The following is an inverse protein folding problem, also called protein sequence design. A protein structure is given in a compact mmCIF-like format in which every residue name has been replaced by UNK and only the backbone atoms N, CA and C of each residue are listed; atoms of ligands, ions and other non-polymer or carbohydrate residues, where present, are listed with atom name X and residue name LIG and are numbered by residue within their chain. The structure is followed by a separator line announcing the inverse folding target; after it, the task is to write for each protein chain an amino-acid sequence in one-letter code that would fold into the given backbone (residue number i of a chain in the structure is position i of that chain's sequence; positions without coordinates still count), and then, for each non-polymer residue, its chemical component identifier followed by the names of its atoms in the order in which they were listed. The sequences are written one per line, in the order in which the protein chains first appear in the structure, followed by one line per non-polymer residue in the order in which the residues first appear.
data_IF_723499226966
#
_entry.id   IF_723499226966
#
_cell.length_a   1.000
_cell.length_b   1.000
_cell.length_c   1.000
_cell.angle_alpha   90.00
_cell.angle_beta   90.00
_cell.angle_gamma   90.00
#
_symmetry.space_group_name_H-M   'P 1'
#
loop_
_entity.id
_entity.type
_entity.pdbx_description
1 polymer ?
#
# COMPACT_ATOMS: atom_id res chain seq x y z
N UNK A 1 17.76 -18.62 15.67
CA UNK A 1 17.37 -17.45 15.94
C UNK A 1 16.98 -16.50 14.69
N UNK A 2 15.97 -16.59 14.00
CA UNK A 2 15.56 -15.85 12.87
C UNK A 2 16.29 -14.30 12.90
N UNK A 3 17.51 -13.90 11.78
CA UNK A 3 17.86 -12.63 12.36
C UNK A 3 16.70 -11.97 11.14
N UNK A 4 15.75 -10.93 11.97
CA UNK A 4 15.03 -9.76 11.85
C UNK A 4 15.11 -8.50 10.60
N UNK A 5 16.29 -9.06 9.87
CA UNK A 5 16.60 -7.79 9.24
C UNK A 5 15.74 -7.34 8.50
N UNK A 6 15.37 -5.51 8.85
CA UNK A 6 14.70 -4.55 8.34
C UNK A 6 15.57 -4.19 6.82
N UNK A 7 14.56 -4.54 5.60
CA UNK A 7 15.17 -4.25 4.33
C UNK A 7 14.63 -2.79 3.85
N UNK A 8 15.33 -2.46 3.30
CA UNK A 8 15.10 -1.06 2.76
C UNK A 8 15.14 -0.82 1.68
N UNK A 9 14.36 -0.16 0.49
CA UNK A 9 14.25 0.00 -1.22
C UNK A 9 13.65 1.51 -1.27
N UNK A 10 14.18 1.47 -2.65
CA UNK A 10 13.94 2.88 -3.21
C UNK A 10 13.29 2.60 -4.44
N UNK A 11 12.08 3.03 -4.35
CA UNK A 11 11.45 3.00 -5.85
C UNK A 11 11.24 4.68 -6.82
N UNK A 12 12.37 3.93 -7.53
CA UNK A 12 12.29 5.39 -8.62
C UNK A 12 11.16 5.45 -9.79
N UNK A 13 10.49 6.31 -10.42
CA UNK A 13 9.62 6.22 -11.47
C UNK A 13 10.59 6.31 -12.79
N UNK A 14 9.47 5.38 -13.78
CA UNK A 14 10.27 5.59 -15.14
C UNK A 14 11.01 7.41 -15.49
N UNK A 15 9.93 7.92 -15.16
CA UNK A 15 10.35 9.27 -15.99
C UNK A 15 11.26 10.15 -14.85
N UNK A 16 12.02 9.56 -13.38
CA UNK A 16 13.13 9.90 -12.58
C UNK A 16 13.88 10.88 -13.60
N UNK A 17 14.52 10.79 -13.83
CA UNK A 17 15.61 11.14 -15.04
C UNK A 17 15.26 12.32 -15.94
N UNK A 18 13.84 11.83 -16.37
CA UNK A 18 12.96 12.87 -17.46
C UNK A 18 12.38 14.03 -16.96
N UNK A 19 12.05 13.91 -15.29
CA UNK A 19 11.50 14.96 -14.42
C UNK A 19 12.30 16.44 -15.17
N UNK A 20 11.88 17.43 -14.84
CA UNK A 20 12.15 19.49 -15.71
C UNK A 20 13.26 19.16 -14.60
N UNK A 21 13.29 18.76 -13.28
CA UNK A 21 14.32 19.12 -12.49
C UNK A 21 15.64 18.37 -12.69
N UNK A 22 15.48 16.99 -12.50
CA UNK A 22 16.55 16.65 -13.01
C UNK A 22 17.65 16.55 -14.88
N UNK A 23 16.20 17.11 -15.57
CA UNK A 23 17.22 17.62 -16.97
C UNK A 23 17.99 18.85 -16.49
N UNK A 24 17.70 19.39 -16.07
CA UNK A 24 17.84 21.03 -15.54
C UNK A 24 19.44 20.44 -14.85
N UNK A 25 19.13 19.38 -13.97
CA UNK A 25 20.26 19.58 -12.54
C UNK A 25 21.43 18.64 -13.69
N UNK A 26 21.40 17.39 -14.45
CA UNK A 26 22.33 16.90 -15.23
C UNK A 26 22.79 17.99 -16.42
N UNK A 27 21.97 18.70 -16.85
CA UNK A 27 22.80 19.90 -17.70
C UNK A 27 23.63 20.54 -17.48
N UNK A 28 23.86 20.79 -16.00
CA UNK A 28 24.88 21.51 -15.40
C UNK A 28 26.51 20.80 -15.56
N UNK A 29 27.28 21.51 -15.21
CA UNK A 29 28.43 21.15 -14.70
C UNK A 29 28.86 20.43 -13.59
N UNK A 30 28.94 19.08 -14.02
CA UNK A 30 29.28 18.26 -12.55
C UNK A 30 27.69 17.72 -12.59
N UNK A 31 26.71 18.18 -13.81
CA UNK A 31 25.48 17.12 -13.41
C UNK A 31 24.81 16.08 -13.08
N UNK A 32 25.44 15.16 -13.76
CA UNK A 32 25.26 13.29 -13.81
C UNK A 32 26.03 13.56 -12.50
N UNK A 33 27.44 13.92 -11.85
CA UNK A 33 27.76 13.38 -10.34
C UNK A 33 26.43 13.77 -9.77
N UNK A 34 26.47 14.80 -9.66
CA UNK A 34 25.16 15.60 -8.44
C UNK A 34 23.90 14.35 -8.74
N UNK A 35 23.34 13.99 -9.97
CA UNK A 35 22.34 13.23 -10.15
C UNK A 35 22.74 11.99 -9.19
N UNK A 36 24.35 11.58 -9.18
CA UNK A 36 24.53 10.29 -8.54
C UNK A 36 24.12 10.39 -7.24
N UNK A 37 24.95 11.76 -6.61
CA UNK A 37 24.89 11.66 -5.51
C UNK A 37 23.94 11.90 -4.67
N UNK A 38 22.81 12.62 -5.37
CA UNK A 38 21.21 12.98 -5.61
C UNK A 38 20.86 11.65 -4.41
N UNK A 39 21.12 10.44 -5.60
CA UNK A 39 20.74 9.19 -5.52
C UNK A 39 21.15 8.74 -4.01
N UNK A 40 22.34 8.28 -4.53
CA UNK A 40 23.37 7.65 -2.84
C UNK A 40 22.56 8.63 -1.83
N UNK A 41 22.38 10.00 -1.47
CA UNK A 41 21.77 10.40 -0.46
C UNK A 41 20.71 10.24 -0.17
N UNK A 42 19.33 10.18 -1.10
CA UNK A 42 18.44 9.25 -0.83
C UNK A 42 17.71 7.89 -0.07
N UNK A 43 19.51 7.37 -0.89
CA UNK A 43 19.65 5.50 -0.36
C UNK A 43 20.47 5.94 1.14
N UNK A 44 21.51 7.02 1.82
CA UNK A 44 21.55 7.02 2.42
C UNK A 44 20.76 7.22 4.10
N UNK A 45 19.67 8.22 3.44
CA UNK A 45 18.10 8.88 3.93
C UNK A 45 16.97 7.43 4.39
N UNK A 46 17.11 6.62 3.93
CA UNK A 46 16.15 5.64 4.18
C UNK A 46 15.61 4.61 5.31
N UNK A 47 16.68 4.60 6.16
CA UNK A 47 16.54 4.24 7.32
C UNK A 47 16.09 5.16 8.38
N UNK A 48 16.64 6.45 8.10
CA UNK A 48 15.38 7.81 8.82
C UNK A 48 14.51 8.28 8.54
N UNK A 49 13.53 7.92 7.48
CA UNK A 49 12.25 8.36 7.27
C UNK A 49 12.63 9.47 6.03
N UNK A 50 14.00 9.59 5.55
CA UNK A 50 14.59 11.20 4.71
C UNK A 50 15.17 11.93 5.29
N UNK A 51 15.77 11.69 6.49
CA UNK A 51 16.55 12.69 7.23
C UNK A 51 18.16 12.02 7.02
N UNK A 52 18.97 12.73 6.48
CA UNK A 52 20.44 12.08 6.99
C UNK A 52 21.17 12.23 8.25
N UNK A 53 20.83 11.11 8.84
CA UNK A 53 21.21 10.88 10.22
C UNK A 53 22.31 9.59 10.24
N UNK A 54 23.40 10.39 10.72
CA UNK A 54 24.74 9.42 11.22
C UNK A 54 24.29 8.63 12.27
N UNK A 55 24.41 7.10 12.26
CA UNK A 55 24.25 5.97 13.38
C UNK A 55 22.67 6.69 14.37
N UNK A 56 22.10 7.09 13.77
CA UNK A 56 20.12 7.33 14.31
C UNK A 56 20.44 8.47 14.91
N UNK A 57 21.17 9.34 15.33
CA UNK A 57 21.27 9.99 16.39
C UNK A 57 21.96 11.52 15.70
N UNK A 58 22.74 11.56 15.03
CA UNK A 58 23.70 12.81 14.24
C UNK A 58 23.48 13.20 13.21
N UNK A 59 23.17 14.33 12.71
CA UNK A 59 22.68 15.13 11.60
C UNK A 59 24.33 14.62 10.64
N UNK A 60 24.06 14.37 9.60
CA UNK A 60 25.29 14.15 8.53
C UNK A 60 25.65 15.50 7.81
N UNK A 61 27.23 15.35 8.18
CA UNK A 61 28.12 16.65 7.67
C UNK A 61 28.33 16.62 6.06
N UNK A 62 28.46 17.56 5.82
CA UNK A 62 28.94 17.59 4.35
C UNK A 62 30.23 16.54 4.08
N UNK A 63 31.42 16.80 5.10
CA UNK A 63 32.45 15.86 5.27
C UNK A 63 31.58 14.22 5.05
N UNK A 64 30.89 14.38 6.19
CA UNK A 64 30.52 12.46 6.62
C UNK A 64 29.72 12.42 4.90
N UNK A 65 28.79 13.08 4.53
CA UNK A 65 28.09 12.55 3.15
C UNK A 65 29.06 12.34 2.41
N UNK A 66 30.44 13.21 1.46
CA UNK A 66 31.23 13.05 0.99
C UNK A 66 31.88 11.99 1.36
N UNK A 67 32.79 10.84 2.62
CA UNK A 67 33.15 9.75 2.97
C UNK A 67 32.14 8.63 2.52
N UNK A 68 30.80 8.89 2.86
CA UNK A 68 29.98 7.48 2.37
C UNK A 68 29.46 7.81 1.19
N UNK A 69 29.60 8.85 0.28
CA UNK A 69 29.28 8.97 -0.97
C UNK A 69 30.29 8.82 -1.85
N UNK A 70 31.59 8.80 -1.60
CA UNK A 70 32.58 8.72 -2.06
C UNK A 70 32.73 9.68 -2.97
N UNK A 71 32.62 10.54 -3.33
CA UNK A 71 32.98 11.81 -3.19
C UNK A 71 33.74 12.75 -2.90
N UNK A 72 34.49 13.90 -3.02
CA UNK A 72 35.16 14.76 -2.82
C UNK A 72 34.08 15.85 -2.17
N UNK A 73 34.78 16.19 -0.43
CA UNK A 73 34.08 17.21 -0.18
C UNK A 73 33.46 18.76 -0.39
N UNK A 74 34.66 19.22 -1.54
CA UNK A 74 34.04 20.24 -2.09
C UNK A 74 32.77 20.32 -3.41
N UNK A 75 32.81 18.92 -3.59
CA UNK A 75 31.99 18.50 -4.99
C UNK A 75 30.42 18.40 -4.17
N UNK A 76 30.70 17.79 -3.00
CA UNK A 76 29.29 17.31 -2.15
C UNK A 76 28.55 19.24 -1.90
N UNK A 77 29.71 19.87 -1.39
CA UNK A 77 29.52 21.25 -0.65
C UNK A 77 28.46 21.77 -1.58
N UNK A 78 29.59 21.77 -2.98
CA UNK A 78 28.48 22.54 -4.51
C UNK A 78 27.19 21.96 -4.81
N UNK A 79 27.26 20.30 -4.57
CA UNK A 79 25.78 19.79 -4.92
C UNK A 79 24.60 19.85 -4.25
N UNK A 80 25.13 20.05 -2.26
CA UNK A 80 23.87 20.45 -1.90
C UNK A 80 23.73 22.02 -1.72
N UNK A 81 24.58 22.76 -2.38
CA UNK A 81 23.75 24.09 -2.45
C UNK A 81 22.53 24.20 -3.63
N UNK A 82 23.20 23.56 -4.75
CA UNK A 82 22.20 23.48 -6.04
C UNK A 82 21.31 22.37 -5.36
N UNK A 83 21.36 21.41 -4.63
CA UNK A 83 19.88 20.50 -4.09
C UNK A 83 18.84 21.64 -3.33
N UNK A 84 19.82 22.13 -2.42
CA UNK A 84 18.83 23.35 -1.58
C UNK A 84 18.09 24.30 -2.55
N UNK A 85 18.23 24.85 -3.61
CA UNK A 85 18.27 26.00 -4.52
C UNK A 85 16.45 24.82 -5.16
N UNK A 86 16.98 23.87 -5.72
CA UNK A 86 15.79 23.26 -6.24
C UNK A 86 15.07 22.41 -5.57
N UNK A 87 15.36 22.43 -4.25
CA UNK A 87 14.08 22.16 -3.44
C UNK A 87 14.02 20.53 -3.23
N UNK A 88 15.18 19.73 -3.72
CA UNK A 88 15.51 18.69 -3.30
C UNK A 88 15.94 18.44 -2.40
N UNK A 89 16.67 18.91 -1.35
CA UNK A 89 17.09 19.03 0.03
C UNK A 89 16.50 20.05 0.75
N UNK A 90 15.98 20.10 1.87
CA UNK A 90 16.05 20.86 2.86
C UNK A 90 16.42 20.75 4.07
N UNK A 91 16.74 21.99 4.66
CA UNK A 91 17.20 22.07 6.57
C UNK A 91 16.24 22.19 7.16
N UNK A 92 16.01 21.10 8.23
CA UNK A 92 15.59 20.82 9.20
C UNK A 92 15.98 22.12 10.34
N UNK A 93 15.37 22.39 11.58
CA UNK A 93 15.27 23.22 12.73
C UNK A 93 16.56 23.31 13.35
N UNK A 94 17.03 21.76 13.12
CA UNK A 94 18.34 21.20 14.37
C UNK A 94 19.41 21.32 12.98
N UNK A 95 19.22 21.80 12.35
CA UNK A 95 20.28 21.62 10.99
C UNK A 95 20.52 20.51 10.43
N UNK A 96 19.81 19.24 10.32
CA UNK A 96 19.79 17.97 9.47
C UNK A 96 19.48 18.35 7.66
N UNK A 97 19.44 17.61 7.28
CA UNK A 97 19.61 17.65 5.80
C UNK A 97 18.18 16.51 5.66
N UNK A 98 17.23 17.03 4.98
CA UNK A 98 15.79 16.65 4.94
C UNK A 98 15.42 15.87 3.26
N UNK A 99 15.67 14.96 3.12
CA UNK A 99 15.51 14.91 1.29
C UNK A 99 13.80 14.97 0.77
N UNK A 100 13.99 15.73 0.20
CA UNK A 100 12.21 16.14 0.14
C UNK A 100 11.12 15.39 -0.36
N UNK A 101 11.58 14.84 -1.68
CA UNK A 101 10.85 13.88 -2.53
C UNK A 101 10.93 12.44 -2.20
N UNK A 102 11.57 11.96 -0.94
CA UNK A 102 11.96 10.54 -0.47
C UNK A 102 11.03 10.02 -0.09
N UNK A 103 9.69 10.78 0.62
CA UNK A 103 8.07 10.13 0.64
C UNK A 103 7.40 9.91 -0.56
N UNK A 104 7.84 10.10 -1.36
CA UNK A 104 7.18 10.05 -3.44
C UNK A 104 7.92 8.68 -3.79
N UNK A 105 9.12 8.78 -2.96
CA UNK A 105 9.92 6.91 -3.39
C UNK A 105 9.93 5.93 -2.75
N UNK A 106 9.53 6.10 -1.68
CA UNK A 106 9.17 5.32 -0.24
C UNK A 106 7.66 5.28 0.11
N UNK A 107 7.28 3.76 -0.41
CA UNK A 107 5.71 3.81 -0.01
C UNK A 107 4.98 2.41 -1.19
N UNK A 108 3.42 2.78 -0.71
CA UNK A 108 2.70 1.88 -1.76
C UNK A 108 1.56 3.47 -2.04
N UNK A 109 1.93 3.68 -3.62
CA UNK A 109 1.09 4.65 -3.91
C UNK A 109 0.93 3.92 -5.53
N UNK A 110 -0.47 4.23 -5.32
CA UNK A 110 -1.70 5.13 -6.54
C UNK A 110 -1.19 6.34 -7.70
N UNK A 111 -1.27 6.21 -8.68
CA UNK A 111 -1.66 7.88 -9.25
C UNK A 111 -2.53 8.89 -8.72
N UNK A 112 -3.52 8.53 -7.91
CA UNK A 112 -4.28 9.02 -7.33
C UNK A 112 -3.65 10.05 -6.02
N UNK A 113 -3.28 8.88 -5.21
CA UNK A 113 -2.52 8.92 -3.76
C UNK A 113 -1.20 9.21 -3.73
N UNK A 114 -0.21 9.72 -4.64
CA UNK A 114 0.55 10.92 -5.15
C UNK A 114 0.22 12.20 -5.34
N UNK A 115 -0.73 12.44 -6.16
CA UNK A 115 -1.44 13.79 -6.30
C UNK A 115 -2.08 14.41 -5.00
N UNK A 116 -2.68 13.27 -4.39
CA UNK A 116 -3.14 13.75 -3.11
C UNK A 116 -2.16 13.98 -1.95
N UNK A 117 -0.92 13.60 -1.88
CA UNK A 117 0.10 14.23 -1.10
C UNK A 117 0.97 14.72 -1.58
N UNK A 118 0.82 15.24 -2.90
CA UNK A 118 1.85 16.03 -3.05
C UNK A 118 1.28 17.61 -2.98
N UNK A 119 -0.09 17.33 -3.10
CA UNK A 119 -0.84 18.49 -2.99
C UNK A 119 -0.88 18.94 -1.72
N UNK A 120 -1.08 17.73 -0.68
CA UNK A 120 -1.07 17.88 0.59
C UNK A 120 0.13 18.60 1.08
N UNK A 121 1.48 18.39 0.72
CA UNK A 121 2.76 18.63 0.78
C UNK A 121 3.14 20.19 0.34
N UNK A 122 1.99 20.34 -0.87
CA UNK A 122 2.34 21.99 -1.08
C UNK A 122 1.62 22.77 -0.40
N UNK A 123 0.65 22.53 -0.32
CA UNK A 123 -0.48 23.31 0.65
C UNK A 123 0.44 23.50 2.58
N UNK A 124 0.95 22.28 2.44
CA UNK A 124 1.53 22.15 4.51
C UNK A 124 3.11 23.35 3.53
N UNK A 125 3.80 23.53 2.51
CA UNK A 125 4.80 24.26 2.75
C UNK A 125 4.41 25.64 2.51
N UNK A 126 3.37 26.13 1.87
CA UNK A 126 2.87 27.11 1.64
C UNK A 126 2.00 27.98 3.44
N UNK A 127 2.39 26.94 4.10
CA UNK A 127 1.45 27.29 5.60
C UNK A 127 0.41 27.58 5.66
N UNK A 128 -0.39 26.70 4.34
CA UNK A 128 -2.30 27.35 3.99
C UNK A 128 -3.08 26.39 4.82
N UNK A 129 -2.14 25.22 5.35
CA UNK A 129 -2.56 24.27 6.31
C UNK A 129 -2.45 24.41 7.95
N UNK A 130 -3.49 24.29 8.92
CA UNK A 130 -3.43 24.75 10.59
C UNK A 130 -2.37 23.22 10.62
N UNK A 131 -1.36 23.90 11.53
CA UNK A 131 -0.89 22.61 12.41
C UNK A 131 -1.65 22.13 13.65
N UNK A 132 -2.50 21.36 13.19
CA UNK A 132 -3.19 20.48 14.39
C UNK A 132 -4.72 20.36 13.86
N UNK A 133 -5.02 18.88 13.90
CA UNK A 133 -6.07 18.11 14.35
C UNK A 133 -7.06 18.13 13.10
N UNK A 134 -7.84 16.67 13.65
CA UNK A 134 -9.06 16.30 13.27
C UNK A 134 -8.88 15.70 11.03
N UNK A 135 -9.22 15.02 10.98
CA UNK A 135 -9.76 14.34 10.04
C UNK A 135 -11.62 14.71 9.79
N UNK A 136 -11.61 15.74 9.14
CA UNK A 136 -13.06 15.49 8.89
C UNK A 136 -13.08 15.80 6.96
N UNK A 137 -12.91 15.24 6.59
CA UNK A 137 -13.57 15.23 5.23
C UNK A 137 -14.22 15.86 4.50
N UNK A 138 -14.03 16.62 4.07
CA UNK A 138 -15.21 17.22 3.20
C UNK A 138 -16.45 16.31 2.53
N UNK A 139 -17.43 16.85 1.93
CA UNK A 139 -18.73 15.49 1.17
C UNK A 139 -18.64 15.43 0.13
N UNK A 140 -18.74 13.99 0.22
CA UNK A 140 -19.12 13.60 -0.89
C UNK A 140 -18.98 13.98 -2.31
N UNK A 141 -18.55 13.91 -3.45
CA UNK A 141 -18.88 14.06 -4.43
C UNK A 141 -18.86 12.69 -5.75
N UNK A 142 -20.10 12.33 -6.12
CA UNK A 142 -20.72 11.10 -6.45
C UNK A 142 -19.45 10.64 -7.82
N UNK A 143 -19.12 9.55 -7.86
CA UNK A 143 -19.16 8.45 -9.17
C UNK A 143 -16.67 8.68 -8.56
N UNK A 144 -16.65 7.25 -8.18
CA UNK A 144 -15.94 6.22 -9.34
C UNK A 144 -15.11 5.29 -8.11
N UNK A 145 -15.91 3.76 -7.92
CA UNK A 145 -15.21 2.79 -7.22
C UNK A 145 -14.46 1.93 -8.14
N UNK A 146 -13.02 2.42 -7.71
CA UNK A 146 -11.68 1.29 -8.01
C UNK A 146 -11.69 0.30 -6.57
N UNK A 147 -11.18 -0.79 -7.17
CA UNK A 147 -11.11 -2.16 -6.48
C UNK A 147 -10.26 -1.83 -5.64
N UNK A 148 -10.06 -2.59 -4.30
CA UNK A 148 -8.68 -2.53 -3.37
C UNK A 148 -7.83 -3.93 -3.90
N UNK A 149 -7.15 -3.25 -4.53
CA UNK A 149 -6.13 -4.14 -4.70
C UNK A 149 -4.65 -3.97 -3.88
N UNK A 150 -4.60 -4.78 -2.25
CA UNK A 150 -3.66 -5.24 -1.62
C UNK A 150 -1.92 -4.79 -2.40
N UNK A 151 -1.73 -5.00 -1.21
CA UNK A 151 -0.07 -4.75 -1.19
C UNK A 151 0.29 -5.16 0.51
N UNK A 152 0.97 -6.47 0.32
CA UNK A 152 1.64 -6.65 1.55
C UNK A 152 2.12 -6.15 3.01
N UNK A 153 1.09 -6.37 3.57
CA UNK A 153 1.27 -6.19 5.08
C UNK A 153 1.41 -6.93 5.97
N UNK A 154 2.79 -7.58 5.63
CA UNK A 154 2.83 -9.05 6.22
C UNK A 154 3.91 -9.56 7.83
N UNK A 155 3.95 -8.01 8.44
CA UNK A 155 4.78 -7.64 9.17
C UNK A 155 4.98 -6.94 9.95
N UNK A 156 3.43 -5.91 10.45
CA UNK A 156 3.54 -5.33 11.47
C UNK A 156 2.02 -5.35 12.00
N UNK A 157 0.94 -6.26 11.43
CA UNK A 157 -0.18 -6.51 11.73
C UNK A 157 0.07 -7.65 12.64
N UNK A 158 0.83 -7.81 13.27
CA UNK A 158 0.54 -8.97 14.28
C UNK A 158 -0.09 -9.26 15.29
N UNK A 159 -0.53 -7.84 16.58
CA UNK A 159 -1.46 -7.56 17.70
C UNK A 159 -2.95 -6.96 17.18
N UNK A 160 -3.06 -5.64 16.27
CA UNK A 160 -4.43 -5.26 16.43
C UNK A 160 -5.25 -5.93 16.15
N UNK A 161 -5.54 -7.02 15.28
CA UNK A 161 -6.91 -7.16 14.80
C UNK A 161 -7.30 -8.48 15.33
N UNK A 162 -6.76 -9.14 16.42
CA UNK A 162 -7.17 -10.15 16.80
C UNK A 162 -7.83 -9.60 18.45
N UNK A 163 -7.60 -8.54 19.15
CA UNK A 163 -7.84 -8.02 20.20
C UNK A 163 -9.63 -7.26 19.73
N UNK A 164 -9.98 -6.82 18.64
CA UNK A 164 -11.13 -6.50 18.35
C UNK A 164 -12.15 -7.84 18.10
N UNK A 165 -11.83 -8.87 18.27
CA UNK A 165 -12.49 -9.70 18.10
C UNK A 165 -13.15 -11.32 18.79
N UNK A 166 -12.58 -10.83 19.97
CA UNK A 166 -12.62 -11.05 21.62
C UNK A 166 -14.12 -10.51 22.08
N UNK A 167 -15.33 -10.49 21.16
CA UNK A 167 -16.66 -10.40 21.71
C UNK A 167 -16.70 -11.71 22.24
N UNK A 168 -17.02 -11.53 23.16
CA UNK A 168 -17.54 -12.67 24.12
C UNK A 168 -18.63 -14.10 23.38
N UNK A 169 -18.71 -14.03 22.28
CA UNK A 169 -20.00 -14.60 21.66
C UNK A 169 -19.17 -14.87 20.42
N UNK A 170 -17.95 -14.63 19.77
CA UNK A 170 -17.79 -15.75 18.53
C UNK A 170 -17.18 -17.40 18.80
N UNK A 171 -17.60 -18.18 18.25
CA UNK A 171 -16.94 -19.71 18.37
C UNK A 171 -16.10 -19.73 16.95
N UNK A 172 -15.00 -20.90 18.04
CA UNK A 172 -14.03 -21.66 16.86
C UNK A 172 -14.52 -22.18 16.18
N UNK A 173 -14.98 -22.68 14.88
CA UNK A 173 -15.24 -24.15 13.57
C UNK A 173 -13.67 -24.16 13.33
N UNK A 174 -14.13 -25.57 12.27
CA UNK A 174 -13.68 -26.38 11.71
C UNK A 174 -12.20 -26.99 12.14
N UNK A 175 -12.07 -28.02 11.55
CA UNK A 175 -10.44 -28.67 12.03
C UNK A 175 -9.19 -28.26 12.46
N UNK A 176 -9.18 -26.52 12.05
CA UNK A 176 -7.81 -25.89 12.83
C UNK A 176 -8.57 -24.54 13.47
N UNK A 177 -9.84 -25.47 13.82
CA UNK A 177 -10.31 -23.60 14.93
C UNK A 177 -9.54 -22.48 14.42
N UNK A 178 -10.07 -21.89 13.14
CA UNK A 178 -9.67 -20.72 12.28
C UNK A 178 -10.85 -20.07 11.48
N UNK A 179 -12.11 -20.78 11.96
CA UNK A 179 -13.19 -19.88 11.28
C UNK A 179 -13.74 -19.51 12.68
N UNK A 180 -13.96 -18.27 12.94
CA UNK A 180 -14.81 -17.77 13.60
C UNK A 180 -16.28 -17.65 13.23
N UNK A 181 -17.47 -17.36 13.85
CA UNK A 181 -18.40 -17.23 13.70
C UNK A 181 -19.79 -17.30 15.19
N UNK A 182 -20.31 -16.03 15.02
CA UNK A 182 -21.18 -16.28 15.89
C UNK A 182 -22.69 -17.13 16.55
N UNK A 183 -23.16 -17.08 16.94
CA UNK A 183 -24.05 -18.20 17.33
C UNK A 183 -25.08 -17.95 15.98
N UNK A 184 -25.66 -16.37 15.85
CA UNK A 184 -26.84 -15.61 14.92
C UNK A 184 -25.90 -16.20 13.63
N UNK A 185 -24.66 -15.72 13.21
CA UNK A 185 -24.41 -16.37 11.90
C UNK A 185 -24.33 -18.14 11.33
N UNK A 186 -23.95 -18.63 12.40
CA UNK A 186 -23.79 -20.05 12.31
C UNK A 186 -25.90 -20.37 12.15
N UNK A 187 -27.09 -19.54 13.00
CA UNK A 187 -28.12 -20.80 12.93
C UNK A 187 -28.78 -19.97 11.57
N UNK A 188 -28.31 -18.53 10.77
CA UNK A 188 -28.35 -18.35 9.19
C UNK A 188 -28.18 -18.94 8.49
N UNK A 189 -26.53 -19.45 8.79
CA UNK A 189 -25.79 -20.26 7.61
C UNK A 189 -27.04 -21.75 7.65
N UNK A 190 -27.03 -22.49 8.86
CA UNK A 190 -28.45 -23.85 9.08
C UNK A 190 -29.42 -23.37 8.36
N UNK A 191 -30.36 -22.58 8.59
CA UNK A 191 -31.22 -21.95 7.62
C UNK A 191 -31.25 -21.68 6.20
N UNK A 192 -30.27 -21.23 6.02
CA UNK A 192 -29.96 -21.57 4.20
C UNK A 192 -29.14 -22.37 3.52
N UNK A 193 -28.68 -23.05 4.58
CA UNK A 193 -28.37 -24.61 4.08
C UNK A 193 -28.04 -25.25 4.89
N UNK A 194 -29.12 -26.11 5.35
CA UNK A 194 -29.40 -27.27 6.73
C UNK A 194 -28.45 -28.24 6.55
N UNK A 195 -28.08 -28.83 5.06
CA UNK A 195 -27.07 -30.05 4.51
C UNK A 195 -26.11 -29.93 4.54
N UNK A 196 -25.59 -28.74 3.90
CA UNK A 196 -24.33 -28.13 3.81
C UNK A 196 -22.93 -27.53 4.58
N UNK A 197 -24.14 -26.87 4.88
CA UNK A 197 -23.01 -25.34 6.01
C UNK A 197 -22.06 -25.87 6.59
N UNK A 198 -21.77 -27.29 7.07
CA UNK A 198 -20.77 -27.25 7.89
C UNK A 198 -20.13 -28.43 7.15
N UNK A 199 -19.94 -28.49 5.78
CA UNK A 199 -18.65 -28.96 4.68
C UNK A 199 -18.32 -27.64 4.36
N UNK A 200 -18.86 -26.66 4.11
CA UNK A 200 -18.39 -25.34 3.77
C UNK A 200 -17.39 -24.56 4.70
N UNK A 201 -17.73 -24.88 6.25
CA UNK A 201 -17.11 -24.33 7.27
C UNK A 201 -15.54 -25.07 7.04
N UNK A 202 -15.75 -26.47 6.98
CA UNK A 202 -14.63 -27.22 6.66
C UNK A 202 -13.42 -26.37 5.45
N UNK A 203 -14.28 -26.82 4.20
CA UNK A 203 -14.01 -26.31 3.28
C UNK A 203 -12.65 -24.58 3.79
N UNK A 204 -13.68 -24.40 4.45
CA UNK A 204 -12.96 -22.65 4.20
C UNK A 204 -11.49 -22.43 5.65
N UNK A 205 -12.38 -23.46 6.58
CA UNK A 205 -10.63 -23.94 7.69
C UNK A 205 -9.88 -24.40 6.61
N UNK A 206 -10.00 -25.60 5.78
CA UNK A 206 -8.84 -25.99 5.24
C UNK A 206 -8.00 -25.35 4.00
N UNK A 207 -8.89 -24.51 3.33
CA UNK A 207 -8.77 -22.97 2.62
C UNK A 207 -7.47 -22.19 3.62
N UNK A 208 -8.04 -21.57 4.27
CA UNK A 208 -7.30 -20.68 5.15
C UNK A 208 -5.82 -21.16 6.09
N UNK A 209 -5.95 -22.39 5.96
CA UNK A 209 -4.53 -22.99 6.94
C UNK A 209 -3.53 -23.28 5.62
N UNK A 210 -4.27 -23.99 4.51
CA UNK A 210 -3.26 -24.00 2.78
C UNK A 210 -2.65 -23.06 2.66
N UNK A 211 -3.45 -21.95 2.37
CA UNK A 211 -3.29 -20.83 1.30
C UNK A 211 -2.87 -19.67 2.26
N UNK A 212 -2.89 -19.38 3.77
CA UNK A 212 -2.60 -18.55 4.59
C UNK A 212 -3.57 -17.39 4.30
N UNK A 213 -4.74 -17.25 3.57
CA UNK A 213 -5.56 -16.49 3.47
C UNK A 213 -6.40 -16.18 4.78
N UNK A 214 -6.72 -14.75 4.91
CA UNK A 214 -7.40 -14.39 5.96
C UNK A 214 -9.10 -13.03 5.48
N UNK A 215 -10.17 -14.04 5.88
CA UNK A 215 -11.55 -13.03 5.48
C UNK A 215 -11.84 -12.16 6.76
N UNK A 216 -12.50 -11.04 6.52
CA UNK A 216 -12.99 -10.02 7.21
C UNK A 216 -14.98 -10.58 7.66
N UNK A 217 -15.05 -11.36 6.86
CA UNK A 217 -16.28 -12.49 7.69
C UNK A 217 -16.18 -13.59 6.96
N UNK A 218 -16.49 -14.84 7.85
CA UNK A 218 -16.31 -15.98 7.17
C UNK A 218 -17.39 -16.51 7.09
N UNK A 219 -18.72 -16.23 7.33
CA UNK A 219 -20.40 -15.96 7.25
C UNK A 219 -20.49 -16.04 5.66
N UNK A 220 -19.90 -14.65 5.53
CA UNK A 220 -20.43 -14.29 3.95
C UNK A 220 -19.47 -15.10 3.01
N UNK A 221 -18.18 -15.56 3.69
CA UNK A 221 -17.31 -15.98 2.33
C UNK A 221 -18.36 -17.58 2.11
N UNK A 222 -18.72 -17.88 3.26
CA UNK A 222 -19.45 -19.71 3.42
C UNK A 222 -20.44 -19.39 2.34
N UNK A 223 -21.45 -18.37 2.66
CA UNK A 223 -22.74 -17.84 1.46
C UNK A 223 -22.83 -17.50 0.22
N UNK A 224 -21.28 -17.00 0.11
CA UNK A 224 -21.01 -16.72 -1.02
C UNK A 224 -20.79 -18.03 -2.05
N UNK A 225 -19.58 -18.79 -1.54
CA UNK A 225 -19.66 -20.08 -1.71
C UNK A 225 -20.42 -20.83 -2.46
N UNK A 226 -21.74 -21.20 -1.33
CA UNK A 226 -22.68 -22.22 -1.59
C UNK A 226 -23.48 -21.55 -2.38
N UNK A 227 -24.00 -20.36 -2.76
CA UNK A 227 -24.70 -19.30 -3.82
C UNK A 227 -24.20 -19.72 -5.04
N UNK A 228 -23.04 -19.58 -5.30
CA UNK A 228 -22.05 -19.75 -6.34
C UNK A 228 -22.06 -21.30 -7.19
N UNK A 229 -22.15 -22.92 -5.51
CA UNK A 229 -22.29 -23.57 -6.10
C UNK A 229 -23.56 -23.84 -6.33
N UNK A 230 -24.95 -23.60 -5.74
CA UNK A 230 -26.16 -23.77 -6.04
C UNK A 230 -26.50 -23.42 -7.39
N UNK A 231 -25.94 -22.21 -7.73
CA UNK A 231 -26.16 -21.78 -9.37
C UNK A 231 -25.88 -22.68 -10.44
N UNK A 232 -23.98 -22.92 -10.09
CA UNK A 232 -24.06 -24.32 -11.14
C UNK A 232 -24.47 -25.17 -11.29
N UNK A 233 -25.14 -26.30 -9.74
CA UNK A 233 -25.93 -26.65 -10.00
C UNK A 233 -27.33 -26.69 -10.45
N UNK A 234 -27.96 -25.46 -11.06
CA UNK A 234 -28.88 -24.77 -11.40
C UNK A 234 -28.97 -25.92 -13.15
N UNK A 235 -29.42 -26.39 -14.11
CA UNK A 235 -29.50 -27.28 -15.71
C UNK A 235 -29.97 -25.61 -16.34
N UNK A 236 -29.45 -25.95 -17.52
CA UNK A 236 -29.29 -24.31 -18.11
C UNK A 236 -31.13 -24.31 -18.95
N UNK A 237 -31.77 -23.30 -18.68
CA UNK A 237 -32.63 -22.70 -19.54
C UNK A 237 -32.38 -22.57 -21.06
N UNK A 238 -33.04 -23.80 -21.64
CA UNK A 238 -32.48 -23.49 -23.42
C UNK A 238 -34.08 -23.27 -23.91
N UNK A 239 -34.32 -22.34 -23.54
CA UNK A 239 -35.26 -21.67 -24.15
C UNK A 239 -35.40 -21.09 -25.91
N UNK A 240 -35.23 -21.80 -26.91
CA UNK A 240 -35.27 -21.66 -28.83
C UNK A 240 -36.37 -22.54 -29.09
N UNK A 241 -37.67 -22.29 -28.47
CA UNK A 241 -38.40 -23.11 -29.84
C UNK A 241 -38.43 -21.93 -30.92
N UNK A 242 -37.95 -22.06 -32.21
CA UNK A 242 -38.48 -21.90 -33.45
C UNK A 242 -39.45 -22.77 -34.03
N UNK A 243 -40.70 -22.03 -34.26
CA UNK A 243 -41.85 -22.55 -35.02
C UNK A 243 -41.36 -21.82 -36.51
N UNK A 244 -41.20 -22.56 -37.22
CA UNK A 244 -41.19 -22.46 -38.70
C UNK A 244 -42.44 -22.39 -39.20
N UNK A 245 -43.19 -21.65 -39.96
CA UNK A 245 -44.27 -21.82 -40.51
C UNK A 245 -44.03 -22.00 -41.98
N UNK A 246 -44.27 -23.13 -42.39
CA UNK A 246 -44.27 -23.47 -44.25
C UNK A 246 -45.19 -22.52 -45.03
N UNK A 247 -44.96 -21.56 -45.44
CA UNK A 247 -45.77 -20.93 -46.28
C UNK A 247 -44.91 -19.62 -46.93
N UNK A 248 -43.95 -19.66 -47.12
CA UNK A 248 -43.08 -18.68 -48.05
C UNK A 248 -42.08 -19.21 -49.25
N UNK A 249 -42.58 -20.17 -50.07
CA UNK A 249 -42.29 -19.95 -51.18
C UNK A 249 -42.73 -19.32 -52.97
N UNK A 250 -41.54 -18.86 -52.81
CA UNK A 250 -42.09 -17.67 -54.61
C UNK A 250 -43.30 -16.79 -54.61
#
# INVERSE_FOLDING_TARGET
MSDNRKYYYLKLKENFYNSETMVILESMQDGLLYSNLLLKMYLMSLKSGGILMLNDHLPHTPQTIATFTRHQVGTVERALKVFLEFGLVEILTDGAYYMADIQLLIGQSSTEGERKKKERMRLKRQKLLPSGGADICPPYSQGDICPPEIRDKRLDIRDKSIENRESESARAYGRYQNVFLTDEELADLQASFPTVWGQYIEKLSEYMASTGKRYQSHAATIRRWAGEDAKKAAPPIRNRYYSVKEDETV
#
